data_IF_671156272950
#
_entry.id   IF_671156272950
#
_cell.length_a   1.000
_cell.length_b   1.000
_cell.length_c   1.000
_cell.angle_alpha   90.00
_cell.angle_beta   90.00
_cell.angle_gamma   90.00
#
_symmetry.space_group_name_H-M   'P 1'
#
loop_
_entity.id
_entity.type
_entity.pdbx_description
1 polymer ?
#
# COMPACT_ATOMS: atom_id res chain seq x y z
N UNK A 1 -25.13 3.88 2.76
CA UNK A 1 -25.17 4.26 1.63
C UNK A 1 -26.17 4.40 1.13
N UNK A 2 -26.06 3.08 0.50
CA UNK A 2 -27.41 2.58 -0.30
C UNK A 2 -28.93 2.93 -0.29
N UNK A 3 -28.63 2.38 1.59
CA UNK A 3 -30.43 2.86 2.23
C UNK A 3 -30.64 4.10 2.31
N UNK A 4 -29.68 5.32 2.41
CA UNK A 4 -29.62 6.85 2.80
C UNK A 4 -29.86 7.34 0.67
N UNK A 5 -29.13 6.50 -0.22
CA UNK A 5 -28.87 7.18 -1.38
C UNK A 5 -29.18 6.02 -2.41
N UNK A 6 -30.36 5.33 -2.89
CA UNK A 6 -30.49 4.05 -3.54
C UNK A 6 -30.40 4.83 -5.19
N UNK A 7 -30.43 5.54 -5.92
CA UNK A 7 -30.45 6.31 -7.05
C UNK A 7 -28.91 6.12 -7.25
N UNK A 8 -27.86 6.44 -6.35
CA UNK A 8 -26.13 6.91 -6.41
C UNK A 8 -25.49 5.31 -6.98
N UNK A 9 -25.06 5.57 -8.46
CA UNK A 9 -24.32 4.36 -8.65
C UNK A 9 -22.78 4.92 -8.14
N UNK A 10 -22.63 3.66 -7.43
CA UNK A 10 -20.80 4.07 -6.80
C UNK A 10 -20.00 3.01 -8.29
N UNK A 11 -18.81 3.70 -9.12
CA UNK A 11 -17.67 3.44 -9.68
C UNK A 11 -16.64 3.14 -8.36
N UNK A 12 -15.90 2.17 -8.92
CA UNK A 12 -14.60 1.80 -8.06
C UNK A 12 -13.61 1.72 -8.86
N UNK A 13 -12.69 2.14 -8.88
CA UNK A 13 -11.10 1.93 -9.57
C UNK A 13 -10.23 1.73 -8.63
N UNK A 14 -9.39 0.75 -8.72
CA UNK A 14 -8.16 0.53 -8.61
C UNK A 14 -6.87 0.68 -8.63
N UNK A 15 -5.88 1.80 -8.55
CA UNK A 15 -5.37 2.19 -9.34
C UNK A 15 -3.98 1.93 -8.44
N UNK A 16 -2.32 1.65 -9.18
CA UNK A 16 -1.30 2.03 -8.14
C UNK A 16 -0.57 3.37 -8.13
N UNK A 17 0.16 3.45 -6.68
CA UNK A 17 1.39 4.65 -7.11
C UNK A 17 0.05 6.20 -7.26
N UNK A 18 0.58 6.77 -8.09
CA UNK A 18 -0.15 7.86 -7.74
C UNK A 18 -1.05 7.56 -8.70
N UNK A 19 -1.83 6.98 -9.14
CA UNK A 19 -3.25 7.00 -10.09
C UNK A 19 -4.36 7.63 -9.24
N UNK A 20 -4.85 7.01 -7.86
CA UNK A 20 -5.66 7.58 -7.22
C UNK A 20 -5.73 9.33 -7.07
N UNK A 21 -4.40 9.72 -7.06
CA UNK A 21 -4.22 11.20 -6.79
C UNK A 21 -4.58 11.77 -8.38
N UNK A 22 -3.66 11.40 -9.21
CA UNK A 22 -4.52 11.70 -10.75
C UNK A 22 -5.80 11.50 -10.42
N UNK A 23 -6.59 10.67 -10.89
CA UNK A 23 -8.12 10.67 -10.91
C UNK A 23 -8.76 11.43 -9.64
N UNK A 24 -8.39 12.13 -8.30
CA UNK A 24 -8.87 13.52 -7.58
C UNK A 24 -8.62 14.46 -8.73
N UNK A 25 -7.02 15.10 -9.11
CA UNK A 25 -6.85 15.92 -9.87
C UNK A 25 -7.69 16.70 -11.48
N UNK A 26 -7.37 15.02 -12.21
CA UNK A 26 -8.52 15.10 -13.11
C UNK A 26 -9.70 15.08 -12.99
N UNK A 27 -10.07 15.41 -11.67
CA UNK A 27 -11.59 15.46 -11.68
C UNK A 27 -12.43 14.09 -11.99
N UNK A 28 -11.63 12.64 -12.33
CA UNK A 28 -12.38 11.22 -12.92
C UNK A 28 -13.23 10.80 -11.57
N UNK A 29 -12.36 11.11 -10.43
CA UNK A 29 -13.01 10.89 -9.09
C UNK A 29 -13.18 11.79 -7.95
N UNK A 30 -14.21 11.64 -7.32
CA UNK A 30 -14.63 12.16 -6.07
C UNK A 30 -13.56 12.17 -5.02
N UNK A 31 -13.41 10.98 -4.20
CA UNK A 31 -12.80 10.37 -3.34
C UNK A 31 -11.59 9.28 -3.59
N UNK A 32 -10.48 9.54 -3.03
CA UNK A 32 -9.69 8.33 -3.13
C UNK A 32 -9.16 7.86 -1.90
N UNK A 33 -8.52 6.87 -1.92
CA UNK A 33 -7.75 6.28 -0.69
C UNK A 33 -6.26 5.97 -1.28
N UNK A 34 -5.30 6.57 -0.49
CA UNK A 34 -3.66 6.32 -1.22
C UNK A 34 -3.40 6.14 0.49
N UNK A 35 -1.88 5.41 0.20
CA UNK A 35 -1.41 4.66 1.09
C UNK A 35 -0.18 5.36 1.15
N UNK A 36 0.41 6.08 2.56
CA UNK A 36 1.74 6.82 2.56
C UNK A 36 1.62 8.85 2.12
N UNK A 37 2.59 9.17 2.56
CA UNK A 37 2.60 10.42 1.37
C UNK A 37 2.88 10.94 0.13
N UNK A 38 3.86 9.97 -0.10
CA UNK A 38 4.73 10.26 -1.51
C UNK A 38 4.35 10.71 -2.61
N UNK A 39 2.92 11.32 -2.80
CA UNK A 39 2.34 11.70 -3.44
C UNK A 39 0.96 13.28 -2.95
N UNK A 40 1.50 13.76 -2.35
CA UNK A 40 1.01 14.59 -1.56
C UNK A 40 0.89 15.69 -2.99
N UNK A 41 -0.46 16.58 -3.06
CA UNK A 41 -0.36 17.45 -3.57
C UNK A 41 -1.73 18.60 -2.82
N UNK A 42 -0.98 19.89 -2.35
CA UNK A 42 -2.00 20.96 -2.12
C UNK A 42 -3.21 21.41 -2.39
N UNK A 43 -3.79 20.85 -3.37
CA UNK A 43 -5.10 20.46 -3.78
C UNK A 43 -5.64 20.19 -2.97
N UNK A 44 -5.51 19.31 -2.15
CA UNK A 44 -6.06 17.82 -1.85
C UNK A 44 -6.23 17.71 -0.44
N UNK A 45 -7.14 17.55 0.33
CA UNK A 45 -7.18 17.02 1.86
C UNK A 45 -6.86 15.51 1.81
N UNK A 46 -6.18 15.44 3.15
CA UNK A 46 -5.74 13.52 3.32
C UNK A 46 -6.40 13.58 4.79
N UNK A 47 -7.27 12.75 4.77
CA UNK A 47 -7.83 12.99 6.08
C UNK A 47 -7.33 10.55 6.45
N UNK A 48 -6.51 11.44 7.71
CA UNK A 48 -5.62 9.75 8.08
C UNK A 48 -6.72 8.72 8.80
N UNK A 49 -6.77 7.40 7.88
CA UNK A 49 -7.93 6.61 8.46
C UNK A 49 -7.90 5.78 9.52
N UNK A 50 -5.96 4.73 8.70
CA UNK A 50 -5.82 3.65 9.40
C UNK A 50 -4.70 3.23 9.03
N UNK A 51 -3.26 2.50 9.63
CA UNK A 51 -2.24 2.15 9.25
C UNK A 51 -1.93 0.80 9.15
N UNK A 52 -1.59 0.64 7.80
CA UNK A 52 -1.21 -0.15 7.03
C UNK A 52 0.01 -0.70 7.09
N UNK A 53 0.13 -2.12 7.28
CA UNK A 53 1.54 -2.49 7.52
C UNK A 53 2.30 -3.62 6.26
N UNK A 54 3.31 -2.67 5.26
CA UNK A 54 4.26 -3.13 4.43
C UNK A 54 5.28 -4.27 4.79
N UNK A 55 5.36 -5.79 4.22
CA UNK A 55 5.94 -6.68 4.72
C UNK A 55 6.79 -7.09 3.37
N UNK A 56 7.80 -7.67 3.06
CA UNK A 56 8.27 -8.31 1.97
C UNK A 56 8.44 -9.85 2.42
N UNK A 57 8.10 -10.36 1.38
CA UNK A 57 7.39 -11.82 1.33
C UNK A 57 8.39 -12.32 0.13
N UNK A 58 8.64 -13.40 0.01
CA UNK A 58 8.97 -14.94 -1.16
C UNK A 58 7.86 -15.90 -1.08
N UNK A 59 8.06 -17.03 -1.91
CA UNK A 59 7.60 -18.21 -1.77
C UNK A 59 8.08 -19.03 -0.62
N UNK A 60 7.51 -19.97 -0.09
CA UNK A 60 8.01 -20.57 0.92
C UNK A 60 9.41 -21.51 0.20
N UNK A 61 9.83 -21.85 -1.20
CA UNK A 61 10.43 -22.62 -1.86
C UNK A 61 11.54 -21.57 -2.12
N UNK A 62 11.12 -20.00 -1.95
CA UNK A 62 12.56 -19.36 -2.55
C UNK A 62 13.56 -19.22 -1.67
N UNK A 63 14.88 -18.61 -2.22
CA UNK A 63 16.33 -18.86 -1.46
C UNK A 63 15.96 -17.49 -0.59
N UNK A 64 15.28 -16.51 -0.66
CA UNK A 64 14.97 -15.67 0.41
C UNK A 64 14.39 -15.94 1.70
N UNK A 65 13.32 -17.25 1.73
CA UNK A 65 13.00 -17.32 2.31
C UNK A 65 13.51 -18.22 3.59
N UNK A 66 14.44 -19.19 3.42
CA UNK A 66 15.84 -19.05 4.62
C UNK A 66 15.59 -18.39 5.77
N UNK A 67 15.85 -19.37 6.54
CA UNK A 67 16.31 -18.66 8.04
C UNK A 67 17.21 -17.79 7.61
N UNK A 68 16.93 -16.50 8.73
CA UNK A 68 18.14 -15.38 8.76
C UNK A 68 17.60 -14.02 8.18
N UNK A 69 18.48 -12.85 9.29
CA UNK A 69 17.92 -11.79 8.28
C UNK A 69 19.04 -11.01 7.26
N UNK A 70 18.10 -10.66 6.28
CA UNK A 70 18.72 -10.66 5.01
C UNK A 70 19.27 -9.10 5.05
N UNK A 71 20.49 -8.88 4.71
CA UNK A 71 21.25 -7.22 4.05
C UNK A 71 20.38 -7.05 2.61
N UNK A 72 20.69 -5.51 2.27
CA UNK A 72 20.08 -5.36 1.02
C UNK A 72 20.89 -5.96 -0.30
N UNK A 73 22.27 -6.34 0.15
CA UNK A 73 22.89 -7.19 -1.20
C UNK A 73 22.24 -8.30 -1.44
N UNK A 74 21.79 -9.46 0.04
CA UNK A 74 21.22 -10.29 -0.24
C UNK A 74 19.81 -10.04 -1.41
N UNK A 75 19.16 -9.27 -1.29
CA UNK A 75 18.04 -9.06 -2.07
C UNK A 75 18.11 -8.70 -3.42
N UNK A 76 19.43 -8.02 -3.88
CA UNK A 76 19.42 -7.66 -5.29
C UNK A 76 19.82 -8.36 -5.73
N UNK A 77 20.04 -9.87 -5.34
CA UNK A 77 20.83 -11.28 -6.28
C UNK A 77 19.48 -11.73 -7.17
N UNK A 78 18.30 -10.96 -6.05
CA UNK A 78 16.58 -11.67 -6.60
C UNK A 78 15.92 -10.70 -7.13
N UNK A 79 15.22 -11.35 -8.05
CA UNK A 79 14.25 -10.74 -9.26
C UNK A 79 13.23 -9.81 -7.73
N UNK A 80 13.13 -8.46 -7.51
CA UNK A 80 12.13 -7.74 -7.29
C UNK A 80 10.78 -7.73 -8.36
N UNK A 81 9.59 -8.18 -7.78
CA UNK A 81 8.45 -7.86 -8.08
C UNK A 81 7.83 -6.69 -7.68
N UNK A 82 7.71 -5.22 -8.17
CA UNK A 82 7.32 -4.01 -8.11
C UNK A 82 5.50 -3.31 -9.07
N UNK A 83 5.10 -2.50 -8.26
CA UNK A 83 4.31 -1.97 -9.11
C UNK A 83 4.97 -0.50 -9.91
N UNK A 84 4.06 -0.68 -10.99
CA UNK A 84 4.12 0.92 -12.11
C UNK A 84 3.16 1.77 -11.41
N UNK A 85 3.78 2.43 -11.80
CA UNK A 85 3.30 3.62 -11.75
C UNK A 85 2.37 4.76 -13.09
N UNK A 86 1.02 4.26 -13.19
CA UNK A 86 0.69 4.89 -14.66
C UNK A 86 1.08 6.03 -14.53
N UNK A 87 1.25 7.00 -13.67
CA UNK A 87 1.15 8.24 -14.03
C UNK A 87 3.06 9.07 -13.92
N UNK A 88 3.50 10.42 -14.24
CA UNK A 88 4.39 10.78 -14.33
C UNK A 88 4.70 11.59 -12.18
N UNK A 89 3.49 10.85 -11.82
CA UNK A 89 3.86 11.33 -10.09
C UNK A 89 5.22 10.54 -9.80
N UNK A 90 5.86 9.69 -10.43
CA UNK A 90 6.44 8.99 -9.60
C UNK A 90 8.05 8.88 -10.47
N UNK A 91 7.97 9.50 -11.47
CA UNK A 91 9.01 10.27 -12.31
C UNK A 91 10.25 10.20 -12.03
N UNK A 92 11.56 9.79 -11.97
CA UNK A 92 13.25 9.74 -11.16
C UNK A 92 12.86 9.34 -9.63
N UNK A 93 11.86 9.26 -8.97
CA UNK A 93 11.64 8.50 -7.85
C UNK A 93 11.77 6.75 -8.07
N UNK A 94 11.85 5.92 -6.82
CA UNK A 94 12.20 4.59 -6.47
C UNK A 94 11.44 4.47 -5.18
N UNK A 95 10.51 3.86 -5.06
CA UNK A 95 9.44 3.21 -4.27
C UNK A 95 9.74 2.05 -3.89
N UNK A 96 11.21 2.34 -3.02
CA UNK A 96 11.37 0.38 -2.16
C UNK A 96 11.79 -0.19 -3.27
N UNK A 97 12.38 0.20 -4.30
CA UNK A 97 12.99 -1.11 -5.46
C UNK A 97 14.47 -0.87 -4.28
N UNK A 98 14.90 -1.99 -4.25
CA UNK A 98 16.39 -2.78 -3.41
C UNK A 98 16.65 -3.56 -4.46
N UNK A 99 16.40 -4.42 -5.36
CA UNK A 99 17.64 -5.12 -6.45
C UNK A 99 17.57 -4.34 -7.95
N UNK A 100 18.50 -4.49 -8.43
CA UNK A 100 18.75 -3.89 -9.89
C UNK A 100 17.81 -4.67 -10.22
N UNK A 101 17.43 -6.27 -10.58
CA UNK A 101 16.40 -7.36 -11.15
C UNK A 101 15.25 -6.54 -10.75
N UNK A 102 14.28 -6.13 -11.95
CA UNK A 102 13.35 -6.29 -11.42
C UNK A 102 12.36 -6.09 -12.15
N UNK A 103 10.87 -6.67 -12.11
CA UNK A 103 9.59 -6.85 -12.62
C UNK A 103 8.87 -6.39 -12.48
N UNK A 104 8.02 -5.46 -13.29
CA UNK A 104 7.15 -4.09 -12.98
C UNK A 104 5.83 -4.82 -13.57
N UNK A 105 5.25 -4.49 -12.43
CA UNK A 105 3.38 -4.93 -12.96
C UNK A 105 2.07 -3.87 -12.72
N UNK A 106 1.45 -4.04 -12.76
CA UNK A 106 0.64 -2.97 -13.49
C UNK A 106 -0.82 -2.85 -12.32
N UNK A 107 -0.59 -4.35 -11.26
CA UNK A 107 -1.76 -4.48 -10.37
C UNK A 107 -0.62 -5.08 -9.06
N UNK A 108 -1.72 -4.83 -7.85
CA UNK A 108 -1.26 -5.92 -6.46
C UNK A 108 -1.60 -7.36 -6.75
N UNK A 109 -2.62 -7.50 -6.94
CA UNK A 109 -2.84 -8.71 -7.69
C UNK A 109 -2.67 -9.66 -8.03
N UNK A 110 -1.86 -9.40 -9.36
CA UNK A 110 -0.65 -9.55 -10.38
C UNK A 110 0.76 -10.06 -9.74
N UNK A 111 1.14 -8.89 -8.79
CA UNK A 111 2.06 -8.40 -7.75
C UNK A 111 2.02 -10.24 -7.03
N UNK A 112 0.98 -10.01 -6.38
CA UNK A 112 0.88 -11.28 -5.51
C UNK A 112 0.74 -12.62 -5.79
N UNK A 113 0.14 -12.98 -7.02
CA UNK A 113 0.29 -13.97 -7.65
C UNK A 113 1.58 -14.32 -8.44
N UNK A 114 2.53 -13.38 -8.63
CA UNK A 114 3.97 -13.62 -9.18
C UNK A 114 4.85 -14.36 -8.02
N UNK A 115 4.81 -13.73 -6.59
CA UNK A 115 5.25 -13.98 -5.82
C UNK A 115 4.89 -15.17 -5.23
N UNK A 116 3.60 -15.61 -5.16
CA UNK A 116 3.26 -16.84 -5.02
C UNK A 116 3.50 -18.07 -5.33
N UNK A 117 3.99 -17.47 -7.08
CA UNK A 117 4.22 -18.62 -8.15
C UNK A 117 5.47 -18.58 -7.82
N UNK A 118 6.69 -18.69 -6.83
CA UNK A 118 8.09 -18.20 -6.90
C UNK A 118 8.84 -17.50 -7.85
N UNK A 119 8.27 -16.74 -8.94
CA UNK A 119 9.36 -15.59 -9.45
C UNK A 119 9.91 -14.81 -9.01
N UNK A 120 10.48 -14.37 -7.54
CA UNK A 120 10.78 -13.58 -7.23
C UNK A 120 10.00 -12.87 -5.84
N UNK A 121 10.81 -11.86 -5.27
CA UNK A 121 10.22 -11.59 -4.13
C UNK A 121 9.50 -9.94 -4.12
N UNK A 122 8.90 -9.39 -3.41
CA UNK A 122 8.40 -8.36 -3.30
C UNK A 122 7.95 -7.87 -1.84
N UNK A 123 7.20 -6.44 -1.70
CA UNK A 123 6.85 -5.80 -0.64
C UNK A 123 5.33 -5.70 -0.60
N UNK A 124 4.63 -6.36 0.12
CA UNK A 124 2.90 -6.31 -0.17
C UNK A 124 2.34 -6.31 1.73
N UNK A 125 0.85 -5.80 1.07
CA UNK A 125 0.22 -5.27 2.80
C UNK A 125 0.35 -6.42 3.54
N UNK A 126 0.76 -6.74 4.37
CA UNK A 126 0.28 -7.40 5.45
C UNK A 126 -0.82 -8.15 5.81
N UNK A 127 -2.45 -7.63 5.21
CA UNK A 127 -3.70 -8.09 5.40
C UNK A 127 -3.65 -9.13 3.99
N UNK A 128 -3.25 -8.38 2.82
CA UNK A 128 -3.29 -9.36 1.73
C UNK A 128 -2.60 -10.46 1.97
N UNK A 129 -1.56 -10.21 2.53
CA UNK A 129 -0.96 -11.92 2.53
C UNK A 129 -0.78 -12.61 3.54
N UNK A 130 -1.55 -12.56 4.84
CA UNK A 130 -2.00 -12.83 5.97
C UNK A 130 -2.29 -14.47 5.76
N UNK A 131 -3.36 -14.43 5.18
CA UNK A 131 -3.53 -16.14 4.71
C UNK A 131 -2.49 -17.22 4.57
N UNK A 132 -1.65 -16.32 3.01
CA UNK A 132 -0.46 -17.09 2.42
C UNK A 132 0.53 -17.76 4.02
N UNK A 133 0.88 -16.67 4.73
CA UNK A 133 1.80 -16.67 5.11
C UNK A 133 1.23 -17.13 6.20
N UNK A 134 0.08 -17.87 6.79
CA UNK A 134 -0.63 -18.59 7.57
C UNK A 134 -0.45 -20.11 7.17
N UNK A 135 -0.69 -20.21 6.08
CA UNK A 135 -0.35 -21.28 5.39
C UNK A 135 0.80 -21.79 5.03
N UNK A 136 1.68 -21.18 5.30
CA UNK A 136 3.13 -21.16 4.63
C UNK A 136 2.89 -21.89 3.46
N UNK A 137 2.37 -20.91 2.69
CA UNK A 137 2.97 -20.86 0.89
C UNK A 137 3.59 -19.66 0.45
N UNK A 138 3.66 -18.74 1.00
CA UNK A 138 4.43 -17.91 1.43
C UNK A 138 5.12 -17.59 2.83
N UNK A 139 6.72 -16.96 2.97
CA UNK A 139 7.37 -16.63 4.20
C UNK A 139 7.77 -15.31 3.89
N UNK A 140 7.98 -14.29 5.13
CA UNK A 140 8.42 -13.09 5.39
C UNK A 140 9.95 -13.12 5.03
N UNK A 141 10.39 -12.16 4.19
CA UNK A 141 11.56 -11.70 4.30
C UNK A 141 12.76 -11.06 5.25
N UNK A 142 13.12 -11.46 6.24
CA UNK A 142 13.34 -11.02 7.47
C UNK A 142 14.50 -10.05 6.95
N UNK A 143 14.17 -8.48 6.86
CA UNK A 143 15.34 -7.73 5.94
C UNK A 143 15.29 -6.71 7.01
N UNK A 144 16.60 -5.59 7.27
CA UNK A 144 16.55 -4.59 8.60
C UNK A 144 16.84 -2.99 7.04
N UNK A 145 16.05 -3.33 5.62
CA UNK A 145 15.35 -2.59 4.86
C UNK A 145 13.99 -2.33 5.47
N UNK A 146 13.34 -3.16 6.01
CA UNK A 146 11.61 -2.44 6.16
C UNK A 146 11.73 -2.37 7.96
N UNK A 147 12.98 -1.80 8.29
CA UNK A 147 12.97 -0.87 9.71
C UNK A 147 12.97 -2.46 10.64
N UNK A 148 12.98 -2.22 11.46
CA UNK A 148 13.59 -3.10 12.79
C UNK A 148 12.31 -4.50 12.98
N UNK A 149 11.38 -4.46 12.88
CA UNK A 149 10.81 -5.48 12.73
C UNK A 149 10.25 -6.38 11.13
N UNK A 150 11.07 -5.69 10.41
CA UNK A 150 10.81 -6.08 9.04
C UNK A 150 9.45 -5.53 8.37
N UNK A 151 9.05 -4.91 9.00
CA UNK A 151 7.61 -4.50 8.57
C UNK A 151 7.90 -2.56 8.41
N UNK A 152 7.05 -2.35 7.26
CA UNK A 152 6.84 -0.91 6.64
C UNK A 152 5.82 -0.45 7.91
N UNK A 153 5.72 0.52 8.46
CA UNK A 153 3.84 1.38 8.74
C UNK A 153 3.92 2.26 8.03
N UNK A 154 3.16 2.29 7.20
CA UNK A 154 2.62 3.74 6.31
C UNK A 154 0.91 3.61 6.85
N UNK A 155 0.67 5.18 6.30
CA UNK A 155 -0.85 5.56 7.33
C UNK A 155 -1.21 5.53 5.92
N UNK A 156 -2.08 5.23 5.51
CA UNK A 156 -3.53 5.45 4.90
C UNK A 156 -4.42 6.28 5.02
N UNK A 157 -5.30 7.04 3.97
CA UNK A 157 -5.57 8.63 4.10
C UNK A 157 -6.60 8.26 2.97
N UNK A 158 -7.38 8.91 3.45
CA UNK A 158 -9.14 9.44 2.39
C UNK A 158 -8.64 10.55 2.01
N UNK A 159 -8.93 10.75 0.68
CA UNK A 159 -8.30 12.18 -0.06
C UNK A 159 -9.68 12.49 -1.42
N UNK A 160 -10.03 14.22 -1.06
CA UNK A 160 -10.82 14.72 -1.53
C UNK A 160 -10.05 15.82 -2.12
N UNK A 161 -10.43 16.67 -3.03
CA UNK A 161 -10.53 17.72 -3.51
C UNK A 161 -10.86 18.92 -2.40
N UNK A 162 -10.24 19.93 -2.36
CA UNK A 162 -10.34 21.24 -1.38
C UNK A 162 -11.25 22.45 -2.27
N UNK A 163 -11.16 22.58 -3.38
CA UNK A 163 -11.84 23.04 -4.30
C UNK A 163 -13.30 22.94 -4.86
N UNK A 164 -13.68 21.38 -4.32
CA UNK A 164 -14.69 21.11 -4.48
C UNK A 164 -15.52 20.49 -3.29
N UNK A 165 -16.42 21.10 -2.57
CA UNK A 165 -17.03 20.29 -1.69
C UNK A 165 -17.83 18.83 -2.04
N UNK A 166 -17.49 17.87 -0.92
CA UNK A 166 -18.40 16.75 -1.26
C UNK A 166 -19.67 16.72 -1.32
N UNK A 167 -19.91 16.16 -2.41
CA UNK A 167 -21.90 16.18 -1.92
C UNK A 167 -22.22 15.22 -1.14
N UNK A 168 -23.55 15.44 -0.96
CA UNK A 168 -24.30 14.41 0.32
C UNK A 168 -23.72 12.97 0.02
N UNK A 169 -24.02 12.02 -0.77
CA UNK A 169 -23.52 10.96 -0.83
C UNK A 169 -22.37 10.21 -0.72
N UNK A 170 -21.44 11.38 -1.69
CA UNK A 170 -19.87 11.39 -0.94
C UNK A 170 -19.56 11.19 0.33
N UNK A 171 -19.98 12.31 0.93
CA UNK A 171 -19.94 12.32 2.28
C UNK A 171 -20.21 11.08 3.39
N UNK A 172 -21.36 10.64 3.17
CA UNK A 172 -21.61 9.84 3.59
C UNK A 172 -21.06 8.24 3.29
N UNK A 173 -20.52 8.24 2.12
CA UNK A 173 -19.27 7.32 1.91
C UNK A 173 -18.10 7.42 2.48
N UNK A 174 -17.47 8.52 2.33
CA UNK A 174 -16.41 8.81 3.40
C UNK A 174 -16.64 8.78 5.12
N UNK A 175 -17.60 8.83 5.41
CA UNK A 175 -18.09 9.18 6.68
C UNK A 175 -17.76 6.99 7.17
N UNK A 176 -18.88 6.81 6.53
CA UNK A 176 -18.83 4.81 6.21
C UNK A 176 -17.34 3.98 6.09
N UNK A 177 -16.25 4.64 5.22
CA UNK A 177 -14.96 4.42 5.18
C UNK A 177 -14.37 4.75 6.05
N UNK A 178 -14.48 6.07 6.98
CA UNK A 178 -13.77 6.18 8.02
C UNK A 178 -14.15 5.53 8.94
N UNK A 179 -15.36 5.30 9.24
CA UNK A 179 -15.91 3.86 10.48
C UNK A 179 -15.41 2.97 10.76
N UNK A 180 -15.09 1.91 9.25
CA UNK A 180 -14.82 0.98 8.97
C UNK A 180 -13.44 0.61 9.08
N UNK A 181 -12.50 1.66 8.89
CA UNK A 181 -11.41 1.64 8.79
C UNK A 181 -10.79 1.90 10.18
N UNK A 182 -11.28 2.68 11.34
CA UNK A 182 -11.32 2.42 13.03
C UNK A 182 -12.24 1.55 13.37
N UNK A 183 -12.80 0.58 12.93
CA UNK A 183 -13.18 -0.69 13.36
C UNK A 183 -12.23 -1.59 13.10
N UNK A 184 -11.11 -1.20 11.95
CA UNK A 184 -10.00 -2.13 11.38
C UNK A 184 -8.70 -1.85 12.22
N UNK A 185 -9.05 -2.75 14.09
CA UNK A 185 -7.85 -2.00 14.74
C UNK A 185 -6.29 -2.84 14.42
N UNK A 186 -5.41 -2.62 13.61
CA UNK A 186 -4.07 -2.95 13.71
C UNK A 186 -3.47 -2.33 14.76
N UNK A 187 -2.91 -3.06 15.55
CA UNK A 187 -2.38 -2.65 17.09
C UNK A 187 -1.04 -1.76 16.66
N UNK A 188 -1.19 -0.06 16.96
CA UNK A 188 -0.33 0.91 16.99
C UNK A 188 0.86 0.48 17.54
N UNK A 189 2.13 -0.27 17.03
CA UNK A 189 3.32 -0.19 17.67
C UNK A 189 3.61 1.39 18.22
N UNK A 190 3.86 1.11 19.53
CA UNK A 190 4.03 2.83 19.97
C UNK A 190 5.57 3.14 19.46
N UNK A 191 6.18 3.66 18.38
CA UNK A 191 6.75 4.61 18.45
C UNK A 191 7.40 5.57 20.16
N UNK A 192 8.45 5.19 21.05
CA UNK A 192 8.88 5.68 21.69
C UNK A 192 9.61 6.68 21.16
N UNK A 193 9.10 7.27 20.72
CA UNK A 193 10.43 8.98 20.71
C UNK A 193 11.14 8.94 21.86
N UNK A 194 12.42 8.61 21.30
CA UNK A 194 13.91 8.89 22.16
C UNK A 194 14.15 10.19 21.81
N UNK A 195 13.55 10.96 22.75
CA UNK A 195 14.45 12.27 23.27
C UNK A 195 15.56 11.85 23.53
N UNK A 196 16.46 12.29 22.98
CA UNK A 196 17.80 12.43 23.85
C UNK A 196 18.97 13.97 23.55
N UNK A 197 18.58 15.11 24.31
CA UNK A 197 19.83 16.16 24.48
C UNK A 197 20.79 15.77 23.80
#
# INVERSE_FOLDING_TARGET
MRAAYPSVSVRLAVEPMGGPITGLTERRSALAVTVGEDFRDPRLALDAICAVQIVAVASAGHPLGRRGRKNVADLADHLQIVLSDPTPLSEGRSFGVLSPQICRVSNQDTKHAMILAGLGWGRLPLWQVARDLKERRLVRVETGALGRNAALAMEAYLAHRLDEPLGPAARVFANALTRIAAGTHIPKTRAKMAQKH
#
